data_IF_455944600721
#
_entry.id   IF_455944600721
#
_cell.length_a   1.000
_cell.length_b   1.000
_cell.length_c   1.000
_cell.angle_alpha   90.00
_cell.angle_beta   90.00
_cell.angle_gamma   90.00
#
_symmetry.space_group_name_H-M   'P 1'
#
loop_
_entity.id
_entity.type
_entity.pdbx_description
1 polymer ?
#
# COMPACT_ATOMS: atom_id res chain seq x y z
N UNK A 1 4.97 -8.33 -11.13
CA UNK A 1 6.11 -8.48 -11.73
C UNK A 1 7.62 -8.52 -10.98
N UNK A 2 7.57 -6.92 -10.40
CA UNK A 2 8.81 -6.86 -9.10
C UNK A 2 8.61 -7.77 -8.08
N UNK A 3 7.74 -7.88 -7.60
CA UNK A 3 7.41 -8.89 -6.55
C UNK A 3 7.83 -10.20 -6.31
N UNK A 4 7.43 -10.77 -7.44
CA UNK A 4 7.49 -12.08 -8.18
C UNK A 4 9.20 -12.37 -8.57
N UNK A 5 9.76 -11.50 -9.30
CA UNK A 5 11.11 -11.25 -9.33
C UNK A 5 11.84 -11.30 -8.00
N UNK A 6 12.04 -10.52 -7.08
CA UNK A 6 11.96 -10.36 -5.50
C UNK A 6 11.71 -11.60 -4.89
N UNK A 7 10.75 -12.26 -5.09
CA UNK A 7 10.90 -13.97 -4.34
C UNK A 7 11.89 -15.10 -4.80
N UNK A 8 11.83 -14.56 -6.41
CA UNK A 8 12.83 -15.72 -6.66
C UNK A 8 14.15 -15.58 -7.03
N UNK A 9 14.03 -14.11 -6.26
CA UNK A 9 15.92 -13.86 -5.63
C UNK A 9 16.54 -12.89 -6.99
N UNK A 10 15.73 -12.44 -7.88
CA UNK A 10 16.84 -11.56 -9.04
C UNK A 10 16.74 -9.91 -9.01
N UNK A 11 17.70 -10.30 -7.51
CA UNK A 11 18.16 -9.13 -6.41
C UNK A 11 16.98 -8.86 -5.56
N UNK A 12 17.17 -7.05 -5.23
CA UNK A 12 16.41 -5.98 -4.44
C UNK A 12 14.92 -5.11 -4.85
N UNK A 13 13.96 -5.15 -4.22
CA UNK A 13 13.19 -4.09 -5.16
C UNK A 13 12.47 -3.01 -4.36
N UNK A 14 12.44 -1.75 -4.45
CA UNK A 14 11.33 -1.16 -3.56
C UNK A 14 10.11 -1.04 -3.57
N UNK A 15 9.53 -2.37 -2.87
CA UNK A 15 8.32 -1.95 -2.74
C UNK A 15 7.13 -1.71 -1.97
N UNK A 16 6.02 -0.96 -2.00
CA UNK A 16 5.03 -0.74 -1.14
C UNK A 16 5.33 -1.91 0.52
N UNK A 17 4.87 -1.42 1.57
CA UNK A 17 5.18 -2.62 2.47
C UNK A 17 3.96 -3.06 2.63
N UNK A 18 2.92 -2.53 2.55
CA UNK A 18 1.66 -3.60 2.24
C UNK A 18 1.20 -4.70 1.43
N UNK A 19 1.90 -4.29 0.23
CA UNK A 19 2.27 -5.04 -0.84
C UNK A 19 3.00 -6.16 -0.61
N UNK A 20 4.04 -6.34 0.09
CA UNK A 20 4.65 -7.02 1.08
C UNK A 20 4.04 -8.27 2.14
N UNK A 21 3.30 -7.20 3.04
CA UNK A 21 2.55 -7.98 3.67
C UNK A 21 1.13 -9.27 3.15
N UNK A 22 0.92 -8.43 2.55
CA UNK A 22 0.07 -8.85 1.63
C UNK A 22 -0.42 -10.49 0.74
N UNK A 23 1.16 -9.93 0.16
CA UNK A 23 1.70 -11.16 -1.04
C UNK A 23 2.61 -11.28 -1.06
N UNK A 24 3.90 -11.27 -0.31
CA UNK A 24 5.15 -11.64 0.15
C UNK A 24 5.29 -12.82 0.14
N UNK A 25 3.99 -13.53 0.56
CA UNK A 25 4.53 -15.08 1.38
C UNK A 25 5.33 -15.43 2.30
N UNK A 26 5.74 -14.30 2.89
CA UNK A 26 7.04 -13.78 4.00
C UNK A 26 8.19 -14.93 3.69
N UNK A 27 8.89 -14.52 2.23
CA UNK A 27 10.00 -15.26 1.27
C UNK A 27 10.67 -13.78 1.05
N UNK A 28 10.53 -12.57 1.73
CA UNK A 28 10.76 -11.42 1.90
C UNK A 28 11.46 -10.99 2.77
N UNK A 29 12.71 -10.72 2.84
CA UNK A 29 13.70 -9.54 4.25
C UNK A 29 13.29 -8.40 3.66
N UNK A 30 12.97 -7.54 4.80
CA UNK A 30 12.81 -6.26 4.89
C UNK A 30 14.21 -5.29 4.91
N UNK A 31 14.55 -4.98 4.15
CA UNK A 31 16.19 -4.17 3.87
C UNK A 31 15.90 -2.46 4.85
N UNK A 32 16.91 -1.93 5.78
CA UNK A 32 16.62 -0.97 6.66
C UNK A 32 17.77 0.05 5.71
N UNK A 33 18.02 0.57 4.55
CA UNK A 33 18.99 1.27 3.93
C UNK A 33 18.83 2.45 4.83
N UNK A 34 19.76 3.60 5.21
CA UNK A 34 18.81 5.01 5.90
C UNK A 34 18.24 5.51 4.78
N UNK A 35 17.41 6.60 5.29
CA UNK A 35 16.42 7.28 4.95
C UNK A 35 15.50 6.47 4.58
N UNK A 36 14.84 5.25 4.79
CA UNK A 36 13.55 4.13 3.74
C UNK A 36 13.41 4.02 5.92
N UNK A 37 11.57 3.61 6.14
CA UNK A 37 11.17 3.54 4.46
C UNK A 37 10.48 4.81 4.58
N UNK A 38 10.08 5.03 3.22
CA UNK A 38 9.84 6.02 2.53
C UNK A 38 8.03 6.06 2.95
N UNK A 39 7.72 7.37 3.47
CA UNK A 39 6.08 7.44 3.34
C UNK A 39 5.42 8.42 1.76
N UNK A 40 4.54 7.35 1.57
CA UNK A 40 4.17 7.69 0.03
C UNK A 40 2.43 8.09 0.46
N UNK A 41 2.12 9.09 0.20
CA UNK A 41 0.56 9.55 0.60
C UNK A 41 -0.04 9.52 -0.85
N UNK A 42 -0.96 8.66 -0.57
CA UNK A 42 -2.70 8.27 -1.50
C UNK A 42 -3.98 8.83 -0.99
N UNK A 43 -4.10 9.88 -2.24
CA UNK A 43 -5.46 10.96 -2.00
C UNK A 43 -6.27 9.96 -2.78
N UNK A 44 -7.69 10.05 -2.29
CA UNK A 44 -8.85 9.80 -3.03
C UNK A 44 -9.67 11.19 -4.03
N UNK A 45 -9.38 11.05 -4.95
CA UNK A 45 -9.91 12.00 -6.00
C UNK A 45 -11.45 11.75 -6.96
N UNK A 46 -12.29 12.33 -6.97
CA UNK A 46 -13.42 12.58 -7.57
C UNK A 46 -13.60 13.27 -8.69
N UNK A 47 -14.45 13.30 -9.29
CA UNK A 47 -15.18 14.61 -10.17
C UNK A 47 -16.44 15.48 -9.36
N UNK A 48 -16.08 16.62 -9.30
CA UNK A 48 -17.08 17.55 -8.62
C UNK A 48 -18.51 17.97 -10.00
N UNK A 49 -18.37 17.69 -10.95
CA UNK A 49 -19.39 17.24 -11.95
C UNK A 49 -20.63 16.03 -11.86
N UNK A 50 -19.28 15.22 -11.39
CA UNK A 50 -20.17 13.78 -11.65
C UNK A 50 -19.89 12.87 -10.17
N UNK A 51 -20.54 13.50 -9.38
CA UNK A 51 -20.19 12.64 -7.87
C UNK A 51 -20.18 11.06 -8.20
N UNK A 52 -19.32 10.56 -7.00
CA UNK A 52 -19.49 8.48 -7.19
C UNK A 52 -21.16 8.82 -6.81
N UNK A 53 -21.26 8.26 -7.43
CA UNK A 53 -23.01 7.21 -6.93
C UNK A 53 -23.00 6.29 -5.33
N UNK A 54 -24.09 5.56 -5.31
CA UNK A 54 -23.54 5.42 -3.82
C UNK A 54 -23.15 4.46 -3.79
N UNK A 55 -22.69 3.27 -4.37
CA UNK A 55 -21.05 2.33 -4.56
C UNK A 55 -19.82 2.85 -4.31
N UNK A 56 -19.93 4.05 -5.59
CA UNK A 56 -18.66 5.06 -4.80
C UNK A 56 -18.15 5.26 -3.78
N UNK A 57 -19.37 6.41 -3.21
CA UNK A 57 -19.44 6.39 -2.20
C UNK A 57 -19.01 5.58 -0.99
N UNK A 58 -19.63 4.15 -0.94
CA UNK A 58 -19.33 3.09 -0.08
C UNK A 58 -17.85 2.60 -0.28
N UNK A 59 -17.38 2.68 -1.11
CA UNK A 59 -15.96 2.34 -1.85
C UNK A 59 -14.92 3.26 -0.61
N UNK A 60 -15.10 4.90 -1.10
CA UNK A 60 -14.54 5.92 -0.64
C UNK A 60 -14.67 5.54 1.19
N UNK A 61 -15.56 5.41 1.50
CA UNK A 61 -15.57 4.59 2.90
C UNK A 61 -14.46 3.74 3.43
N UNK A 62 -15.02 2.29 2.85
CA UNK A 62 -13.85 1.10 2.48
C UNK A 62 -12.28 1.96 2.64
N UNK A 63 -11.82 2.54 1.60
CA UNK A 63 -10.66 2.89 1.18
C UNK A 63 -10.20 3.76 2.56
N UNK A 64 -11.08 5.09 3.20
CA UNK A 64 -10.70 5.71 4.39
C UNK A 64 -10.44 4.97 5.58
N UNK A 65 -11.07 3.79 5.82
CA UNK A 65 -11.62 2.80 6.95
C UNK A 65 -9.87 2.29 6.86
N UNK A 66 -9.60 1.63 5.76
CA UNK A 66 -8.77 0.84 5.74
C UNK A 66 -6.91 1.68 5.50
N UNK A 67 -7.29 2.91 5.66
CA UNK A 67 -5.81 3.60 5.45
C UNK A 67 -5.73 3.85 7.83
N UNK A 68 -6.78 4.30 8.03
CA UNK A 68 -6.58 4.40 9.05
C UNK A 68 -6.38 3.03 10.16
N UNK A 69 -6.94 1.92 9.70
CA UNK A 69 -5.72 0.77 10.34
C UNK A 69 -4.35 0.59 9.66
N UNK A 70 -4.43 0.91 8.41
CA UNK A 70 -2.46 1.10 7.94
C UNK A 70 -1.65 2.02 8.78
N UNK A 71 -2.20 3.53 9.07
CA UNK A 71 -1.55 4.26 9.76
C UNK A 71 -1.39 3.77 11.10
N UNK A 72 -2.48 2.99 11.90
CA UNK A 72 -2.37 2.45 13.38
C UNK A 72 -1.39 1.80 13.30
N UNK A 73 -1.17 0.64 12.17
CA UNK A 73 -0.05 -0.37 12.28
C UNK A 73 1.08 0.49 12.15
N UNK A 74 1.21 1.75 11.78
CA UNK A 74 2.80 2.35 11.27
C UNK A 74 3.37 2.95 12.74
N UNK A 75 2.47 3.61 13.69
CA UNK A 75 2.45 3.82 14.90
C UNK A 75 3.17 2.89 16.27
N UNK A 76 2.77 1.45 16.01
CA UNK A 76 3.55 0.21 16.79
C UNK A 76 4.68 0.11 16.75
#
# INVERSE_FOLDING_TARGET
MLLEMAEQGFGWAALPNWLVKQYGHDKLAELKPRGWPKLISVDAVWSKLSPPGPAGYWLLERLLESAEDQAAALRD
#
